data_IF_536969903883
#
_entry.id   IF_536969903883
#
_cell.length_a   1.000
_cell.length_b   1.000
_cell.length_c   1.000
_cell.angle_alpha   90.00
_cell.angle_beta   90.00
_cell.angle_gamma   90.00
#
_symmetry.space_group_name_H-M   'P 1'
#
loop_
_entity.id
_entity.type
_entity.pdbx_description
1 polymer ?
#
# COMPACT_ATOMS: atom_id res chain seq x y z
N UNK A 1 -7.98 -14.24 49.37
CA UNK A 1 -9.11 -14.50 48.45
C UNK A 1 -9.14 -13.51 47.06
N UNK A 2 -8.71 -12.37 47.22
CA UNK A 2 -9.05 -11.39 45.50
C UNK A 2 -8.01 -12.29 44.76
N UNK A 3 -6.43 -12.24 45.38
CA UNK A 3 -5.30 -12.59 44.15
C UNK A 3 -5.44 -13.73 43.76
N UNK A 4 -6.15 -15.09 44.13
CA UNK A 4 -6.73 -16.20 43.54
C UNK A 4 -7.35 -16.07 42.27
N UNK A 5 -8.06 -15.12 43.05
CA UNK A 5 -9.52 -14.51 41.90
C UNK A 5 -8.66 -14.03 40.22
N UNK A 6 -8.05 -12.91 40.77
CA UNK A 6 -7.18 -12.50 39.21
C UNK A 6 -6.63 -13.35 38.66
N UNK A 7 -5.91 -14.02 38.98
CA UNK A 7 -4.93 -15.72 38.98
C UNK A 7 -5.85 -16.40 38.01
N UNK A 8 -6.90 -16.59 38.36
CA UNK A 8 -8.17 -17.48 37.82
C UNK A 8 -8.71 -16.94 36.30
N UNK A 9 -8.56 -15.91 36.43
CA UNK A 9 -9.56 -14.90 35.22
C UNK A 9 -8.70 -15.07 34.10
N UNK A 10 -7.36 -14.75 34.52
CA UNK A 10 -6.10 -14.41 33.67
C UNK A 10 -5.72 -15.57 33.06
N UNK A 11 -5.81 -16.68 33.50
CA UNK A 11 -5.76 -18.15 33.09
C UNK A 11 -6.93 -18.95 32.51
N UNK A 12 -8.44 -18.17 32.67
CA UNK A 12 -9.49 -18.81 31.80
C UNK A 12 -9.79 -17.78 30.72
N UNK A 13 -8.95 -16.59 30.55
CA UNK A 13 -9.17 -15.56 29.41
C UNK A 13 -7.90 -15.70 29.14
N UNK A 14 -6.89 -16.57 28.01
CA UNK A 14 -5.74 -16.27 27.21
C UNK A 14 -6.51 -15.27 26.66
N UNK A 15 -5.97 -14.03 26.28
CA UNK A 15 -5.14 -12.95 25.14
C UNK A 15 -5.44 -13.28 23.86
N UNK A 16 -6.36 -13.40 23.11
CA UNK A 16 -5.82 -13.73 21.36
C UNK A 16 -5.14 -12.91 21.11
N UNK A 17 -4.08 -14.07 20.62
CA UNK A 17 -2.95 -13.34 19.33
C UNK A 17 -3.76 -13.92 18.36
N UNK A 18 -4.75 -12.75 18.32
CA UNK A 18 -4.80 -12.40 16.66
C UNK A 18 -3.97 -11.70 16.16
N UNK A 19 -3.57 -12.05 15.02
CA UNK A 19 -2.13 -12.09 13.87
C UNK A 19 -2.82 -10.37 13.59
N UNK A 20 -1.51 -9.61 13.92
CA UNK A 20 -1.60 -8.21 13.79
C UNK A 20 -2.50 -7.66 12.42
N UNK A 21 -3.41 -7.69 12.33
CA UNK A 21 -5.01 -7.05 11.52
C UNK A 21 -4.57 -5.73 12.19
N UNK A 22 -4.70 -4.67 11.32
CA UNK A 22 -4.39 -3.27 11.25
C UNK A 22 -5.46 -3.00 11.68
N UNK A 23 -5.01 -2.58 13.39
CA UNK A 23 -5.99 -1.82 14.37
C UNK A 23 -6.36 -0.62 14.27
N UNK A 24 -7.72 -0.68 13.57
CA UNK A 24 -7.68 1.01 12.74
C UNK A 24 -8.65 1.76 13.99
N UNK A 25 -7.20 2.47 14.16
CA UNK A 25 -8.06 3.48 15.95
C UNK A 25 -9.38 4.83 14.95
N UNK A 26 -10.15 3.87 15.14
CA UNK A 26 -11.55 5.28 14.46
C UNK A 26 -11.82 6.47 15.05
N UNK A 27 -11.10 7.25 14.66
CA UNK A 27 -11.05 8.58 15.17
C UNK A 27 -12.43 9.10 14.04
N UNK A 28 -13.31 10.49 14.85
CA UNK A 28 -14.62 10.93 14.40
C UNK A 28 -14.45 10.98 12.60
N UNK A 29 -14.94 10.85 12.23
CA UNK A 29 -15.49 11.66 10.86
C UNK A 29 -15.05 12.56 10.06
N UNK A 30 -13.86 13.19 9.83
CA UNK A 30 -12.88 14.25 8.68
C UNK A 30 -13.77 13.92 7.85
N UNK A 31 -14.27 14.54 7.21
CA UNK A 31 -15.34 14.72 5.72
C UNK A 31 -14.06 14.58 5.14
N UNK A 32 -12.85 14.96 4.84
CA UNK A 32 -12.05 15.35 3.93
C UNK A 32 -11.69 14.19 4.09
N UNK A 33 -11.19 12.87 4.70
CA UNK A 33 -10.69 11.73 4.48
C UNK A 33 -10.93 11.11 2.91
N UNK A 34 -12.16 10.97 2.77
CA UNK A 34 -12.18 10.13 1.55
C UNK A 34 -11.76 11.06 0.36
N UNK A 35 -11.77 12.22 -0.02
CA UNK A 35 -11.04 13.24 -0.83
C UNK A 35 -9.91 13.03 -0.48
N UNK A 36 -8.95 13.55 0.45
CA UNK A 36 -7.67 13.02 0.51
C UNK A 36 -6.98 11.44 0.17
N UNK A 37 -7.78 10.68 0.63
CA UNK A 37 -7.63 9.57 -0.21
C UNK A 37 -7.80 9.05 -1.84
N UNK A 38 -8.66 9.85 -2.67
CA UNK A 38 -8.68 9.93 -3.44
C UNK A 38 -7.47 11.05 -4.64
N UNK A 39 -7.32 12.14 -3.62
CA UNK A 39 -6.39 12.96 -4.01
C UNK A 39 -4.78 12.40 -4.27
N UNK A 40 -4.53 10.85 -3.10
CA UNK A 40 -2.94 10.62 -3.25
C UNK A 40 -3.02 9.81 -4.09
N UNK A 41 -4.22 8.43 -4.54
CA UNK A 41 -4.01 8.03 -5.58
C UNK A 41 -4.05 8.39 -6.99
N UNK A 42 -4.77 9.48 -7.00
CA UNK A 42 -5.19 10.02 -8.19
C UNK A 42 -3.76 10.81 -8.93
N UNK A 43 -3.23 11.90 -7.75
CA UNK A 43 -2.43 12.73 -8.15
C UNK A 43 -1.15 11.29 -8.43
N UNK A 44 -0.88 10.45 -7.79
CA UNK A 44 0.28 9.47 -8.08
C UNK A 44 -0.17 8.29 -9.27
N UNK A 45 -1.25 8.08 -9.50
CA UNK A 45 -1.19 7.65 -10.81
C UNK A 45 -0.96 8.43 -11.89
N UNK A 46 -1.58 9.55 -12.13
CA UNK A 46 -1.10 10.50 -12.87
C UNK A 46 0.14 10.21 -13.57
N UNK A 47 1.50 10.51 -12.16
CA UNK A 47 2.61 10.91 -12.47
C UNK A 47 3.17 9.60 -12.59
N UNK A 48 3.21 8.51 -12.39
CA UNK A 48 2.96 7.17 -12.79
C UNK A 48 2.71 6.65 -14.47
N UNK A 49 1.77 7.24 -14.73
CA UNK A 49 1.32 7.11 -15.95
C UNK A 49 2.55 7.67 -17.15
N UNK A 50 2.64 9.09 -16.75
CA UNK A 50 3.68 10.05 -17.35
C UNK A 50 5.19 9.09 -17.29
N UNK A 51 5.26 8.49 -16.57
CA UNK A 51 6.85 8.01 -16.37
C UNK A 51 6.66 6.67 -17.31
N UNK A 52 5.38 6.05 -16.75
CA UNK A 52 6.03 4.71 -17.67
C UNK A 52 5.26 4.51 -18.83
N UNK A 53 4.64 6.04 -19.75
CA UNK A 53 5.09 5.88 -20.78
C UNK A 53 5.91 6.63 -21.45
N UNK A 54 6.79 7.07 -21.53
CA UNK A 54 8.41 7.40 -21.44
C UNK A 54 9.20 5.93 -21.09
N UNK A 55 8.74 4.95 -19.86
CA UNK A 55 9.96 3.77 -19.65
C UNK A 55 9.60 2.87 -20.56
N UNK A 56 8.08 2.78 -20.65
CA UNK A 56 7.36 1.61 -21.69
C UNK A 56 7.38 1.99 -22.91
N UNK A 57 7.91 3.35 -23.66
CA UNK A 57 8.44 3.00 -24.80
C UNK A 57 9.30 3.39 -25.33
N UNK A 58 10.63 3.67 -24.51
CA UNK A 58 12.22 3.45 -24.13
C UNK A 58 12.19 1.69 -24.02
N UNK A 59 11.53 0.98 -23.27
CA UNK A 59 11.59 -0.69 -23.56
C UNK A 59 11.38 -1.66 -24.67
N UNK A 60 10.29 -0.99 -25.33
CA UNK A 60 9.80 -1.63 -26.16
C UNK A 60 10.50 -1.20 -27.57
N UNK A 61 11.26 0.23 -27.54
CA UNK A 61 11.81 0.39 -28.69
C UNK A 61 13.71 -0.27 -28.64
N UNK A 62 14.16 -0.54 -27.43
CA UNK A 62 15.18 -1.47 -26.89
C UNK A 62 15.10 -2.73 -27.56
N UNK A 63 13.87 -3.42 -26.95
CA UNK A 63 13.21 -4.79 -27.24
C UNK A 63 13.15 -5.19 -29.17
N UNK A 64 12.78 -4.30 -29.43
CA UNK A 64 12.75 -4.13 -31.08
C UNK A 64 14.71 -3.98 -31.85
N UNK A 65 15.25 -3.67 -31.62
CA UNK A 65 16.78 -3.34 -31.59
C UNK A 65 17.19 -4.95 -30.95
N UNK A 66 17.24 -5.61 -30.10
CA UNK A 66 17.93 -5.97 -29.23
C UNK A 66 16.64 -6.85 -28.21
N UNK A 67 16.19 -7.98 -28.29
CA UNK A 67 15.04 -8.67 -27.62
C UNK A 67 15.66 -9.65 -26.53
N UNK A 68 16.73 -9.70 -26.37
CA UNK A 68 17.36 -10.18 -24.97
C UNK A 68 17.40 -8.89 -24.24
N UNK A 69 17.41 -7.61 -24.52
CA UNK A 69 17.11 -6.88 -23.55
C UNK A 69 15.86 -6.61 -22.63
N UNK A 70 14.29 -7.32 -23.09
CA UNK A 70 13.30 -7.33 -22.84
C UNK A 70 13.17 -6.92 -21.21
N UNK A 71 13.36 -8.22 -20.96
CA UNK A 71 13.56 -8.48 -19.59
C UNK A 71 14.12 -7.50 -18.51
N UNK A 72 15.21 -6.90 -18.87
CA UNK A 72 15.98 -5.93 -18.19
C UNK A 72 14.99 -4.76 -18.58
N UNK A 73 14.61 -4.22 -19.46
CA UNK A 73 13.78 -3.00 -19.81
C UNK A 73 12.51 -3.33 -18.89
N UNK A 74 12.07 -4.42 -18.49
CA UNK A 74 11.04 -4.36 -18.06
C UNK A 74 10.92 -4.18 -16.23
N UNK A 75 12.17 -4.12 -16.12
CA UNK A 75 12.47 -3.84 -14.38
C UNK A 75 12.23 -2.19 -14.52
N UNK A 76 12.64 -1.28 -15.59
CA UNK A 76 12.87 -0.06 -15.10
C UNK A 76 11.03 0.23 -15.15
N UNK A 77 10.01 -0.57 -15.93
CA UNK A 77 9.26 -0.16 -16.17
C UNK A 77 8.07 -0.60 -14.96
N UNK A 78 8.42 -1.29 -14.06
CA UNK A 78 8.15 -2.13 -13.11
C UNK A 78 8.43 -0.58 -11.83
N UNK A 79 9.57 -0.12 -12.09
CA UNK A 79 9.62 0.77 -10.75
C UNK A 79 8.98 2.20 -11.04
N UNK A 80 8.86 2.24 -12.28
CA UNK A 80 8.29 3.58 -12.95
C UNK A 80 6.25 3.26 -12.15
N UNK A 81 5.94 2.02 -12.33
CA UNK A 81 4.97 2.11 -11.86
C UNK A 81 4.48 1.81 -10.23
N UNK A 82 6.00 1.86 -9.40
CA UNK A 82 6.08 1.62 -8.00
C UNK A 82 5.48 2.82 -7.48
N UNK A 83 5.70 4.04 -8.57
CA UNK A 83 4.46 5.35 -7.87
C UNK A 83 3.37 5.15 -7.78
N UNK A 84 2.50 4.48 -8.66
CA UNK A 84 1.19 4.49 -8.11
C UNK A 84 0.55 4.01 -7.49
N UNK A 85 1.34 2.29 -6.51
CA UNK A 85 1.58 1.40 -5.79
C UNK A 85 1.54 2.23 -4.27
N UNK A 86 2.69 3.03 -4.27
CA UNK A 86 3.30 4.00 -3.14
C UNK A 86 2.00 4.81 -2.85
N UNK A 87 1.06 5.47 -3.85
CA UNK A 87 -0.49 6.44 -3.94
C UNK A 87 -1.41 5.36 -3.28
N UNK A 88 -1.20 4.43 -3.44
CA UNK A 88 -2.65 3.75 -3.16
C UNK A 88 -2.36 2.92 -1.80
N UNK A 89 -1.13 2.67 -1.44
CA UNK A 89 -0.74 2.29 -0.31
C UNK A 89 -1.22 3.09 0.82
N UNK A 90 -0.24 4.85 0.39
CA UNK A 90 -0.91 5.84 1.35
C UNK A 90 -2.44 5.87 1.03
N UNK A 91 -3.42 5.78 0.51
CA UNK A 91 -4.38 5.83 0.50
C UNK A 91 -5.04 5.23 1.41
N UNK A 92 -4.51 3.78 1.56
CA UNK A 92 -5.29 2.80 2.74
C UNK A 92 -4.82 2.78 3.89
N UNK A 93 -3.85 3.76 3.75
CA UNK A 93 -3.30 4.35 5.31
C UNK A 93 -4.03 5.37 5.72
N UNK A 94 -4.23 6.51 4.54
CA UNK A 94 -5.58 6.94 4.90
C UNK A 94 -7.16 6.57 5.22
N UNK A 95 -7.44 5.75 4.51
CA UNK A 95 -8.93 5.14 4.47
C UNK A 95 -8.63 4.52 5.65
N UNK A 96 -7.58 3.72 5.79
CA UNK A 96 -7.14 2.58 7.35
C UNK A 96 -6.63 3.41 8.48
N UNK A 97 -7.04 4.81 8.82
CA UNK A 97 -7.19 5.30 9.82
C UNK A 97 -8.25 4.92 10.31
#
# INVERSE_FOLDING_TARGET
MMAAGMIMVWLASPSEVLAAGMAQEGGGADPYITLAAALSTGLASIGAGIAVGGSGAAAVGATAEKPESFGRSLIFVGLSEGIAIYGLMISFIILGR
#
